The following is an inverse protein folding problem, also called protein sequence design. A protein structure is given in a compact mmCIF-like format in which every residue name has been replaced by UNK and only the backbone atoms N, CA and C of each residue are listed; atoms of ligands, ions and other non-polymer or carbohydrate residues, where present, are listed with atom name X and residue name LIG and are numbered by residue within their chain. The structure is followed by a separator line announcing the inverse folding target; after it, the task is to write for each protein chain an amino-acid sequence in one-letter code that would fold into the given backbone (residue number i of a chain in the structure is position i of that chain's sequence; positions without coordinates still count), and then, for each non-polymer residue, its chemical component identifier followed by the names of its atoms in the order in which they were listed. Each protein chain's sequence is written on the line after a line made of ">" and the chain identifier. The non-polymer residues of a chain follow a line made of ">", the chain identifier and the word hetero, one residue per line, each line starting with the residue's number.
data_IF_721832136667
#
_entry.id   IF_721832136667
#
_cell.length_a   1.000
_cell.length_b   1.000
_cell.length_c   1.000
_cell.angle_alpha   90.00
_cell.angle_beta   90.00
_cell.angle_gamma   90.00
#
_symmetry.space_group_name_H-M   'P 1'
#
loop_
_entity.id
_entity.type
_entity.pdbx_description
1 polymer ?
#
# COMPACT_ATOMS: atom_id res chain seq x y z
N UNK A 1 24.87 11.84 11.12
CA UNK A 1 24.38 13.03 10.22
C UNK A 1 23.20 13.05 11.81
N UNK A 2 22.93 14.60 11.74
CA UNK A 2 22.38 15.37 12.57
C UNK A 2 20.81 15.32 12.60
N UNK A 3 20.15 15.40 13.53
CA UNK A 3 18.52 16.44 14.31
C UNK A 3 18.93 17.26 13.25
N UNK A 4 19.09 18.11 12.86
CA UNK A 4 18.92 19.33 11.62
C UNK A 4 18.56 19.07 10.31
N UNK A 5 18.82 17.81 9.72
CA UNK A 5 18.41 17.00 8.57
C UNK A 5 16.81 16.85 8.63
N UNK A 6 15.85 17.79 7.90
CA UNK A 6 14.62 17.23 7.64
C UNK A 6 14.10 17.01 6.34
N UNK A 7 13.15 15.52 5.93
CA UNK A 7 13.24 14.87 5.06
C UNK A 7 11.59 15.55 4.78
N UNK A 8 11.89 15.61 3.27
CA UNK A 8 10.21 16.15 2.64
C UNK A 8 9.98 15.05 1.64
N UNK A 9 9.28 14.30 1.93
CA UNK A 9 8.56 12.86 0.98
C UNK A 9 8.16 13.13 -0.19
N UNK A 10 8.40 12.49 -1.26
CA UNK A 10 8.17 12.54 -3.00
C UNK A 10 6.52 12.69 -2.91
N UNK A 11 6.34 13.57 -3.98
CA UNK A 11 4.48 13.60 -4.49
C UNK A 11 4.65 12.67 -5.51
N UNK A 12 4.15 11.62 -5.40
CA UNK A 12 3.64 10.31 -6.60
C UNK A 12 2.63 9.79 -6.35
N UNK A 13 1.95 9.97 -7.71
CA UNK A 13 0.64 9.01 -8.02
C UNK A 13 0.86 7.78 -7.85
N UNK A 14 -0.25 6.88 -7.13
CA UNK A 14 -0.32 5.69 -7.36
C UNK A 14 -1.55 4.99 -7.08
N UNK A 15 -1.60 3.76 -7.08
CA UNK A 15 -2.73 2.83 -6.32
C UNK A 15 -2.33 2.95 -5.32
N UNK A 16 -3.00 1.94 -4.65
CA UNK A 16 -3.43 2.48 -2.28
C UNK A 16 -1.94 1.79 -2.60
N UNK A 17 -1.23 0.00 -3.03
CA UNK A 17 -0.14 -0.45 -2.49
C UNK A 17 1.22 0.80 -3.17
N UNK A 18 1.25 1.20 -3.82
CA UNK A 18 2.08 2.36 -4.33
C UNK A 18 2.43 3.22 -3.26
N UNK A 19 1.38 3.82 -2.67
CA UNK A 19 1.04 4.79 -1.79
C UNK A 19 1.74 4.66 -0.35
N UNK A 20 1.37 3.05 0.10
CA UNK A 20 1.86 2.34 0.97
C UNK A 20 2.89 2.32 1.40
N UNK A 21 3.80 1.45 0.22
CA UNK A 21 5.37 1.46 -0.26
C UNK A 21 5.99 2.74 -0.10
N UNK A 22 5.47 3.07 -0.99
CA UNK A 22 6.03 4.88 -0.93
C UNK A 22 6.72 5.41 0.14
N UNK A 23 5.35 5.53 1.32
CA UNK A 23 5.38 6.54 2.80
C UNK A 23 6.26 5.74 3.48
N UNK A 24 6.26 4.23 3.52
CA UNK A 24 7.30 3.63 4.38
C UNK A 24 8.84 3.59 3.86
N UNK A 25 9.03 3.58 2.20
CA UNK A 25 10.24 4.05 1.82
C UNK A 25 10.73 5.48 2.62
N UNK A 26 9.84 6.58 2.31
CA UNK A 26 9.86 7.63 2.89
C UNK A 26 10.43 8.20 4.52
N UNK A 27 9.95 6.92 4.94
CA UNK A 27 9.91 6.93 6.74
C UNK A 27 11.45 6.15 7.26
N UNK A 28 11.72 4.65 6.25
CA UNK A 28 12.59 4.14 6.43
C UNK A 28 14.08 4.88 5.69
N UNK A 29 14.02 5.90 4.55
CA UNK A 29 15.49 6.67 4.29
C UNK A 29 15.29 7.64 5.58
N UNK A 30 14.24 8.33 6.23
CA UNK A 30 14.75 9.36 7.02
C UNK A 30 15.35 8.66 8.28
N UNK A 31 14.40 7.48 9.07
CA UNK A 31 15.53 6.60 9.81
C UNK A 31 16.95 6.43 9.81
N UNK A 32 16.81 5.92 8.52
CA UNK A 32 18.61 5.82 7.46
C UNK A 32 19.42 6.64 8.11
N UNK A 33 19.10 8.08 8.09
CA UNK A 33 19.69 9.19 7.45
C UNK A 33 20.06 9.42 8.89
N UNK A 34 19.26 9.32 9.91
CA UNK A 34 18.93 10.36 11.73
C UNK A 34 18.37 11.23 11.30
N UNK A 35 17.49 11.45 10.53
CA UNK A 35 16.98 13.02 10.20
C UNK A 35 15.29 12.89 10.20
N UNK A 36 14.73 13.96 10.74
CA UNK A 36 13.25 14.28 10.92
C UNK A 36 12.81 14.47 9.64
N UNK A 37 11.46 14.19 9.84
CA UNK A 37 10.60 13.99 7.90
C UNK A 37 9.33 14.33 8.54
N UNK A 38 9.19 15.36 7.27
CA UNK A 38 7.21 16.23 6.68
C UNK A 38 6.42 15.16 6.71
N UNK A 39 5.32 15.21 7.40
CA UNK A 39 3.83 14.02 7.15
C UNK A 39 4.14 14.16 5.64
N UNK A 40 4.35 13.12 4.88
CA UNK A 40 3.86 12.78 3.42
C UNK A 40 2.50 13.29 3.16
N UNK A 41 2.54 13.93 1.35
CA UNK A 41 1.87 13.96 0.78
C UNK A 41 0.91 13.30 -0.15
N UNK A 42 -0.20 12.91 -0.65
CA UNK A 42 -0.83 12.10 -1.35
C UNK A 42 -1.35 12.45 -2.43
N UNK A 43 -0.97 12.17 -3.68
CA UNK A 43 -0.99 12.21 -4.66
C UNK A 43 -2.47 12.43 -5.20
N UNK A 44 -3.68 13.11 -5.72
CA UNK A 44 -4.87 12.74 -5.88
C UNK A 44 -5.24 12.06 -7.36
N UNK A 45 -5.38 10.91 -7.62
CA UNK A 45 -5.98 10.61 -8.74
C UNK A 45 -7.12 11.35 -9.17
N UNK A 46 -7.04 11.60 -11.16
CA UNK A 46 -8.49 11.86 -11.08
C UNK A 46 -9.77 11.17 -11.25
N UNK A 47 -10.91 11.81 -11.40
CA UNK A 47 -11.88 11.08 -11.62
C UNK A 47 -12.07 10.02 -12.36
N UNK A 48 -11.08 9.96 -13.61
CA UNK A 48 -11.14 9.05 -14.34
C UNK A 48 -9.95 7.80 -13.96
N UNK A 49 -10.67 6.57 -14.24
CA UNK A 49 -9.40 5.91 -14.15
C UNK A 49 -7.99 5.81 -15.03
N UNK A 50 -7.99 6.18 -16.02
CA UNK A 50 -7.34 6.74 -16.82
C UNK A 50 -6.42 8.31 -16.21
N UNK A 51 -6.92 8.85 -15.50
CA UNK A 51 -6.15 9.79 -14.96
C UNK A 51 -5.18 9.87 -13.96
N UNK A 52 -4.12 9.10 -13.66
CA UNK A 52 -3.17 8.86 -12.43
C UNK A 52 -2.49 10.05 -11.92
N UNK A 53 -3.12 11.48 -12.16
CA UNK A 53 -2.95 12.55 -11.56
C UNK A 53 -4.07 13.44 -11.55
N UNK A 54 -3.71 14.33 -11.17
CA UNK A 54 -4.86 15.60 -11.23
C UNK A 54 -4.55 16.67 -10.28
N UNK A 55 -3.17 16.74 -9.64
CA UNK A 55 -2.09 17.78 -9.27
C UNK A 55 -2.23 18.45 -7.83
N UNK A 56 -3.76 17.77 -7.51
CA UNK A 56 -4.08 18.16 -5.91
C UNK A 56 -3.36 17.02 -5.22
N UNK A 57 -3.04 18.02 -3.64
CA UNK A 57 -2.18 16.79 -3.15
C UNK A 57 -3.42 17.30 -1.70
N UNK A 58 -3.25 16.07 -1.03
CA UNK A 58 -3.92 15.58 0.14
C UNK A 58 -3.02 15.19 1.08
N UNK A 59 -3.62 15.75 2.57
CA UNK A 59 -2.55 15.11 3.75
C UNK A 59 -2.67 13.79 3.69
N UNK A 60 -1.55 13.34 4.39
CA UNK A 60 -1.57 11.93 5.00
C UNK A 60 -3.04 11.29 5.43
N UNK A 61 -3.23 11.80 5.82
CA UNK A 61 -5.12 11.76 6.72
C UNK A 61 -5.81 11.50 5.43
N UNK A 62 -5.78 11.63 4.21
CA UNK A 62 -7.02 11.07 3.17
C UNK A 62 -6.47 9.39 3.05
N UNK A 63 -6.21 9.01 3.44
CA UNK A 63 -5.53 7.50 3.80
C UNK A 63 -5.23 6.54 4.93
N UNK A 64 -5.02 7.39 5.65
CA UNK A 64 -4.53 7.28 6.72
C UNK A 64 -4.56 7.49 8.22
N UNK A 65 -4.57 7.14 9.40
CA UNK A 65 -4.36 7.66 10.52
C UNK A 65 -3.67 8.74 11.25
N UNK A 66 -3.57 9.69 10.83
CA UNK A 66 -2.29 10.65 10.90
C UNK A 66 -1.76 10.55 12.56
N UNK A 67 -2.52 10.88 13.05
CA UNK A 67 -2.54 10.93 14.87
C UNK A 67 -1.86 9.51 15.07
N UNK A 68 -2.37 8.37 14.70
CA UNK A 68 -2.11 6.77 14.77
C UNK A 68 -0.28 6.94 14.78
N UNK A 69 -0.16 7.39 13.33
CA UNK A 69 1.45 6.92 12.80
C UNK A 69 2.10 7.93 13.55
N UNK A 70 1.91 9.67 14.15
CA UNK A 70 2.55 10.29 14.88
C UNK A 70 2.34 9.32 16.72
N UNK A 71 1.38 8.72 16.73
CA UNK A 71 2.31 8.14 18.03
C UNK A 71 2.85 6.82 18.28
N UNK A 72 2.47 6.03 17.03
CA UNK A 72 3.38 5.24 17.09
C UNK A 72 5.34 5.25 16.99
N UNK A 73 5.29 6.55 15.91
CA UNK A 73 6.49 7.31 15.49
C UNK A 73 7.16 7.71 16.81
N UNK A 74 6.67 8.24 18.02
CA UNK A 74 6.81 8.90 19.04
C UNK A 74 7.35 8.23 19.74
N UNK A 75 6.63 7.00 20.05
CA UNK A 75 6.96 6.01 20.95
C UNK A 75 7.93 5.07 20.09
N UNK A 76 8.16 5.07 19.55
CA UNK A 76 9.24 3.16 18.77
C UNK A 76 10.51 4.27 18.29
N UNK A 77 9.99 5.22 17.60
CA UNK A 77 11.63 5.94 17.23
C UNK A 77 11.72 7.60 17.82
N UNK A 78 11.80 8.01 19.20
CA UNK A 78 11.65 8.90 19.54
C UNK A 78 12.90 10.10 19.21
N UNK A 79 13.76 9.74 18.97
CA UNK A 79 14.85 10.99 18.43
C UNK A 79 14.51 11.38 16.69
N UNK A 80 13.63 10.88 16.28
CA UNK A 80 12.98 11.44 14.89
C UNK A 80 11.87 12.29 15.33
N UNK A 81 11.77 13.32 14.92
CA UNK A 81 10.65 13.91 14.79
C UNK A 81 9.93 14.19 13.49
N UNK A 82 8.45 14.07 13.67
CA UNK A 82 7.40 14.32 12.56
C UNK A 82 6.81 15.05 12.91
N UNK A 83 7.20 16.33 11.56
CA UNK A 83 6.30 17.75 11.37
C UNK A 83 5.38 17.11 10.42
N UNK A 84 4.35 17.92 10.64
CA UNK A 84 3.36 18.41 9.94
C UNK A 84 3.85 19.01 8.15
N UNK A 85 4.62 20.27 8.46
CA UNK A 85 5.33 20.47 7.37
C UNK A 85 6.75 21.58 7.82
N UNK A 86 7.28 22.11 6.50
CA UNK A 86 8.36 22.50 6.31
C UNK A 86 8.95 23.52 7.87
N UNK A 87 7.49 24.57 7.43
CA UNK A 87 7.66 25.49 8.33
C UNK A 87 7.56 25.37 10.24
N UNK A 88 7.27 24.13 10.40
CA UNK A 88 7.66 23.96 11.99
C UNK A 88 8.99 23.54 12.16
N UNK A 89 10.26 23.57 11.02
CA UNK A 89 11.80 23.44 11.32
C UNK A 89 11.80 24.93 11.95
N UNK A 90 12.68 24.82 13.05
CA UNK A 90 13.22 25.82 13.69
C UNK A 90 14.35 26.31 12.66
N UNK A 91 14.53 27.80 12.96
CA UNK A 91 15.53 28.32 11.45
C UNK A 91 15.18 28.11 9.91
N UNK A 92 13.70 27.77 9.82
CA UNK A 92 13.18 27.35 8.60
C UNK A 92 13.96 28.57 7.46
N UNK A 93 13.91 29.49 8.28
CA UNK A 93 14.73 30.97 7.14
C UNK A 93 16.09 31.06 6.35
N UNK A 94 16.81 30.16 7.30
CA UNK A 94 17.90 29.86 7.41
C UNK A 94 18.41 28.31 6.84
N UNK A 95 17.44 27.55 6.15
CA UNK A 95 17.87 26.18 6.11
C UNK A 95 18.15 26.51 4.43
N UNK A 96 19.16 25.49 4.17
CA UNK A 96 19.59 24.90 3.06
C UNK A 96 18.37 23.98 2.38
N UNK A 97 17.93 24.20 1.17
CA UNK A 97 16.92 23.25 0.56
C UNK A 97 17.46 23.15 -0.51
N UNK A 98 17.82 21.33 -0.61
CA UNK A 98 18.28 20.95 -1.47
C UNK A 98 17.57 20.66 -2.88
N UNK A 99 18.47 20.26 -3.96
CA UNK A 99 17.29 19.98 -5.04
C UNK A 99 16.94 18.35 -5.23
N UNK A 100 16.14 18.06 -5.88
CA UNK A 100 15.77 16.50 -5.74
C UNK A 100 16.57 15.21 -5.61
N UNK A 101 16.80 14.21 -4.11
CA UNK A 101 17.25 13.30 -4.39
C UNK A 101 16.28 12.31 -4.00
N UNK A 102 17.62 11.39 -5.34
CA UNK A 102 17.03 10.00 -5.43
C UNK A 102 17.90 9.17 -5.00
N UNK A 103 17.53 8.59 -3.62
CA UNK A 103 19.11 7.63 -3.17
C UNK A 103 19.86 6.80 -3.57
N UNK A 104 19.03 6.13 -5.03
CA UNK A 104 19.71 5.02 -5.70
C UNK A 104 20.89 5.70 -6.40
N UNK A 105 21.01 7.14 -6.53
CA UNK A 105 21.49 7.92 -7.87
C UNK A 105 23.11 8.54 -6.81
N UNK A 106 22.90 8.14 -5.36
CA UNK A 106 23.94 8.45 -4.45
C UNK A 106 25.19 7.38 -4.73
N UNK A 107 24.93 6.64 -5.39
CA UNK A 107 25.66 5.33 -5.63
C UNK A 107 25.48 5.05 -6.99
N UNK A 108 26.84 4.57 -7.78
CA UNK A 108 26.92 4.46 -9.24
C UNK A 108 26.14 3.28 -10.06
N UNK A 109 24.90 2.65 -9.59
CA UNK A 109 24.63 1.43 -10.18
C UNK A 109 23.02 2.12 -10.64
N UNK A 110 23.06 2.03 -11.88
CA UNK A 110 22.17 2.56 -12.64
C UNK A 110 20.71 1.68 -12.93
N UNK A 111 19.86 2.30 -11.28
CA UNK A 111 18.41 1.85 -11.89
C UNK A 111 18.14 0.98 -10.74
N UNK A 112 18.68 0.35 -10.02
CA UNK A 112 18.35 -0.99 -9.47
C UNK A 112 18.02 -0.14 -7.77
N UNK A 113 16.89 -1.09 -7.18
CA UNK A 113 17.01 -1.13 -5.64
C UNK A 113 18.19 -0.42 -4.91
N UNK A 114 17.79 0.30 -4.15
CA UNK A 114 19.45 1.30 -3.54
C UNK A 114 20.03 -0.09 -2.22
N UNK A 115 20.84 -1.15 -2.77
CA UNK A 115 21.60 -2.43 -2.30
C UNK A 115 23.14 -1.99 -1.17
N UNK A 116 22.95 -0.76 -1.27
CA UNK A 116 23.76 0.16 -0.35
C UNK A 116 23.29 0.81 0.59
N UNK A 117 22.21 0.26 1.12
CA UNK A 117 21.26 1.18 2.45
C UNK A 117 22.74 1.56 3.66
N UNK A 118 23.38 0.44 4.00
CA UNK A 118 24.44 0.42 5.07
C UNK A 118 25.21 1.65 4.97
N UNK A 119 25.72 2.63 3.70
CA UNK A 119 26.75 3.28 3.29
C UNK A 119 25.58 4.75 2.96
N UNK A 120 24.08 4.40 2.90
CA UNK A 120 23.55 5.55 2.70
C UNK A 120 23.90 7.10 3.77
N UNK A 121 24.53 7.18 4.45
CA UNK A 121 24.78 7.72 5.57
C UNK A 121 25.48 8.63 5.15
N UNK A 122 26.88 7.33 5.38
CA UNK A 122 27.80 8.43 4.69
C UNK A 122 27.90 9.03 2.64
N UNK A 123 27.53 8.32 1.93
CA UNK A 123 26.91 8.77 0.52
C UNK A 123 26.51 9.87 0.99
N UNK A 124 25.37 10.51 1.61
CA UNK A 124 24.65 11.39 1.69
C UNK A 124 25.27 12.65 2.14
N UNK A 125 25.85 12.06 3.45
CA UNK A 125 27.10 13.71 3.83
C UNK A 125 28.08 13.99 2.82
N UNK A 126 28.44 12.91 1.78
CA UNK A 126 29.41 13.64 1.11
C UNK A 126 28.70 14.24 -0.35
N UNK A 127 27.47 13.89 -0.37
CA UNK A 127 26.38 14.46 -1.29
C UNK A 127 25.81 16.12 -1.25
N UNK A 128 25.81 16.03 0.62
CA UNK A 128 25.12 17.43 1.23
C UNK A 128 26.23 18.47 0.62
N UNK A 129 27.75 18.00 1.10
CA UNK A 129 28.81 18.57 1.04
C UNK A 129 28.63 19.98 1.97
N UNK A 130 27.91 19.87 3.20
CA UNK A 130 28.35 20.69 4.28
C UNK A 130 27.68 19.58 5.25
N UNK A 131 27.75 20.27 6.57
CA UNK A 131 27.34 19.80 7.98
C UNK A 131 26.36 20.62 8.47
N UNK A 132 24.90 20.11 8.12
CA UNK A 132 23.75 20.37 8.59
C UNK A 132 23.83 20.81 10.61
N UNK A 133 23.50 21.96 11.04
CA UNK A 133 23.26 22.11 11.87
C UNK A 133 21.71 23.41 12.63
N UNK A 134 21.49 23.33 13.75
CA UNK A 134 20.75 24.22 14.06
C UNK A 134 20.25 25.30 13.90
N UNK A 135 21.46 26.28 13.73
CA UNK A 135 20.85 27.72 12.93
C UNK A 135 20.70 27.37 11.30
N UNK A 136 21.18 26.61 10.79
CA UNK A 136 21.72 26.09 9.42
C UNK A 136 21.33 24.83 9.30
N UNK A 137 19.40 24.48 9.00
CA UNK A 137 19.26 23.29 8.79
C UNK A 137 19.24 22.62 7.01
N UNK A 138 18.87 21.28 6.93
CA UNK A 138 19.07 21.30 5.90
C UNK A 138 17.52 20.15 5.57
N UNK A 139 16.95 20.58 4.63
CA UNK A 139 15.84 20.05 3.92
C UNK A 139 16.32 18.94 2.08
N UNK A 140 16.20 17.97 2.71
CA UNK A 140 16.43 17.18 1.17
C UNK A 140 14.78 16.98 0.92
N UNK A 141 15.14 17.49 -0.20
CA UNK A 141 13.48 16.80 -1.08
C UNK A 141 13.71 15.51 -1.89
N UNK A 142 13.06 14.66 -1.08
CA UNK A 142 13.17 13.16 -1.89
C UNK A 142 12.34 13.04 -2.98
N UNK A 143 13.07 12.38 -3.85
CA UNK A 143 11.91 11.91 -5.19
C UNK A 143 12.33 10.50 -5.72
N UNK A 144 11.46 9.21 -5.02
CA UNK A 144 11.75 7.70 -4.90
C UNK A 144 10.61 7.08 -5.82
N UNK A 145 11.16 5.78 -6.75
CA UNK A 145 10.62 4.88 -6.97
C UNK A 145 9.86 4.28 -6.58
N UNK A 146 8.72 3.49 -6.83
CA UNK A 146 7.78 1.93 -6.12
C UNK A 146 8.51 1.69 -5.23
N UNK A 147 10.18 1.40 -5.88
CA UNK A 147 10.60 0.10 -5.36
C UNK A 147 12.08 0.58 -5.33
N UNK A 148 12.08 1.39 -3.92
CA UNK A 148 13.73 2.38 -3.84
C UNK A 148 14.56 1.26 -2.58
N UNK A 149 13.74 1.32 -1.52
CA UNK A 149 14.77 0.75 -0.66
C UNK A 149 14.56 -0.96 -0.83
N UNK A 150 15.66 -1.43 -0.94
CA UNK A 150 15.43 -3.29 -0.90
C UNK A 150 15.60 -3.85 0.44
N UNK A 151 14.30 -4.09 0.58
CA UNK A 151 13.55 -4.66 1.78
C UNK A 151 14.44 -5.97 2.01
N UNK A 152 14.69 -6.74 0.96
CA UNK A 152 15.45 -7.79 1.52
C UNK A 152 16.50 -8.05 1.96
N UNK A 153 17.03 -7.02 2.16
CA UNK A 153 18.03 -6.86 3.26
C UNK A 153 17.58 -6.22 4.65
N UNK A 154 16.72 -6.26 5.07
CA UNK A 154 15.27 -6.21 6.45
C UNK A 154 15.49 -7.47 6.91
N UNK A 155 15.76 -7.33 8.44
CA UNK A 155 15.30 -8.72 9.27
C UNK A 155 14.09 -9.15 9.03
N UNK A 156 13.55 -10.58 8.94
CA UNK A 156 12.26 -10.83 9.27
C UNK A 156 11.24 -10.07 10.11
N UNK A 157 11.71 -9.68 11.39
CA UNK A 157 10.91 -9.08 12.14
C UNK A 157 10.61 -7.68 12.13
N UNK A 158 12.07 -7.03 11.46
CA UNK A 158 11.22 -5.45 10.76
C UNK A 158 10.29 -5.52 9.55
N UNK A 159 10.52 -6.15 8.78
CA UNK A 159 10.01 -6.59 7.65
C UNK A 159 8.53 -6.58 8.16
N UNK A 160 7.60 -7.68 9.19
CA UNK A 160 6.84 -8.05 9.62
C UNK A 160 5.94 -6.85 10.42
N UNK A 161 6.92 -6.04 10.69
CA UNK A 161 6.54 -5.17 11.95
C UNK A 161 6.38 -3.54 11.25
N UNK A 162 7.45 -3.50 10.43
CA UNK A 162 7.31 -1.87 9.84
C UNK A 162 5.83 -1.50 9.30
N UNK A 163 5.61 -2.27 8.17
CA UNK A 163 4.20 -1.53 8.00
C UNK A 163 2.88 -1.50 8.67
N UNK A 164 3.00 -1.84 10.07
CA UNK A 164 2.07 -1.24 11.58
C UNK A 164 1.83 -0.05 11.28
N UNK A 165 3.40 0.86 10.98
CA UNK A 165 3.12 2.19 11.20
C UNK A 165 1.67 2.70 10.36
N UNK A 166 1.64 1.94 9.54
CA UNK A 166 0.43 2.80 8.68
C UNK A 166 -0.83 1.99 9.24
N UNK A 167 -1.57 2.89 9.69
CA UNK A 167 -3.47 2.71 10.38
C UNK A 167 -4.06 3.69 8.77
N UNK A 168 -5.23 2.53 8.32
CA UNK A 168 -6.10 3.06 7.40
C UNK A 168 -6.85 4.19 8.39
N UNK A 169 -7.82 5.14 7.75
CA UNK A 169 -9.02 6.33 8.16
C UNK A 169 -9.68 5.39 8.87
N UNK A 170 -10.07 5.70 10.33
CA UNK A 170 -11.28 4.96 11.13
C UNK A 170 -12.73 4.45 10.30
N UNK A 171 -13.05 5.38 9.89
CA UNK A 171 -14.40 5.22 8.43
C UNK A 171 -14.09 3.70 7.63
N UNK A 172 -13.37 3.53 6.99
CA UNK A 172 -12.66 2.39 6.29
C UNK A 172 -12.76 1.36 7.05
N UNK A 173 -12.29 1.19 7.91
CA UNK A 173 -12.30 -0.07 8.71
C UNK A 173 -13.73 0.07 9.43
N UNK A 174 -14.79 0.78 9.83
CA UNK A 174 -16.03 0.81 10.24
C UNK A 174 -16.88 0.02 9.02
N UNK A 175 -16.20 0.70 7.90
CA UNK A 175 -16.82 0.33 6.73
C UNK A 175 -16.82 -1.49 6.38
N UNK A 176 -15.31 -1.75 6.46
CA UNK A 176 -15.01 -2.99 6.11
C UNK A 176 -15.45 -4.33 6.80
N UNK A 177 -15.65 -3.78 8.71
CA UNK A 177 -16.26 -4.22 9.56
C UNK A 177 -17.82 -4.76 9.67
N UNK A 178 -18.32 -3.80 8.92
CA UNK A 178 -19.81 -4.10 8.68
C UNK A 178 -20.17 -4.83 7.66
N UNK A 179 -19.00 -4.99 6.33
CA UNK A 179 -19.19 -5.98 5.62
C UNK A 179 -19.01 -7.66 6.20
N UNK A 180 -17.58 -7.13 6.31
CA UNK A 180 -17.41 -8.59 7.32
C UNK A 180 -18.62 -9.16 7.73
N UNK A 181 -18.85 -8.71 9.00
CA UNK A 181 -20.05 -9.04 9.96
C UNK A 181 -21.36 -9.39 9.13
N UNK A 182 -22.13 -8.35 7.67
CA UNK A 182 -22.74 -9.02 6.89
C UNK A 182 -22.68 -10.53 6.24
N UNK A 183 -21.02 -10.67 5.69
CA UNK A 183 -20.55 -11.80 5.35
C UNK A 183 -20.75 -12.98 6.41
N UNK A 184 -20.73 -13.11 7.69
CA UNK A 184 -20.35 -13.89 8.64
C UNK A 184 -22.21 -13.55 8.88
N UNK A 185 -23.12 -13.28 9.11
CA UNK A 185 -24.28 -13.46 8.78
C UNK A 185 -25.00 -14.12 8.10
N UNK A 186 -24.78 -13.70 6.44
CA UNK A 186 -25.21 -14.55 5.19
C UNK A 186 -24.58 -15.80 5.16
N UNK A 187 -23.38 -15.93 5.34
CA UNK A 187 -22.48 -17.30 5.04
C UNK A 187 -23.66 -18.35 5.53
N UNK A 188 -23.56 -19.47 4.59
CA UNK A 188 -23.62 -20.98 5.44
C UNK A 188 -22.87 -21.60 5.56
N UNK A 189 -21.61 -20.90 5.21
CA UNK A 189 -19.83 -21.66 5.60
C UNK A 189 -19.50 -20.96 6.52
N UNK A 190 -19.98 -20.34 8.12
CA UNK A 190 -19.30 -19.86 8.90
C UNK A 190 -18.63 -18.85 8.53
N UNK A 191 -18.98 -18.01 7.49
CA UNK A 191 -18.50 -16.46 7.14
C UNK A 191 -17.10 -17.02 6.67
N UNK A 192 -16.53 -18.05 5.51
CA UNK A 192 -15.88 -18.40 5.01
C UNK A 192 -16.01 -17.62 3.76
N UNK A 193 -15.34 -17.20 3.21
CA UNK A 193 -15.33 -16.65 1.66
C UNK A 193 -13.72 -16.76 1.21
N UNK A 194 -14.09 -16.91 -0.51
CA UNK A 194 -12.98 -16.54 -1.13
C UNK A 194 -13.04 -15.16 -1.47
N UNK A 195 -11.46 -14.00 -1.17
CA UNK A 195 -11.26 -12.87 -1.57
C UNK A 195 -11.03 -13.26 -3.37
N UNK A 196 -11.35 -12.48 -4.32
CA UNK A 196 -11.23 -11.89 -5.96
C UNK A 196 -10.83 -10.82 -5.80
N UNK A 197 -9.67 -9.96 -5.97
CA UNK A 197 -9.41 -8.94 -6.65
C UNK A 197 -9.12 -8.70 -8.15
N UNK A 198 -10.20 -8.52 -8.77
CA UNK A 198 -10.46 -8.45 -10.15
C UNK A 198 -10.15 -7.38 -10.88
N UNK A 199 -8.64 -7.33 -11.74
CA UNK A 199 -8.06 -5.86 -12.29
C UNK A 199 -8.49 -6.29 -13.81
N UNK A 200 -9.48 -5.55 -14.23
CA UNK A 200 -9.88 -5.47 -15.68
C UNK A 200 -9.91 -4.29 -16.33
N UNK A 201 -9.76 -2.96 -15.48
CA UNK A 201 -10.18 -1.79 -15.99
C UNK A 201 -9.42 -1.23 -16.98
N UNK A 202 -10.01 -0.38 -17.73
CA UNK A 202 -9.72 -0.20 -19.14
C UNK A 202 -8.02 0.82 -18.97
N UNK A 203 -7.63 1.01 -18.26
CA UNK A 203 -5.98 1.39 -17.98
C UNK A 203 -5.02 -0.01 -18.03
N UNK A 204 -5.28 -0.71 -18.26
CA UNK A 204 -4.45 -1.87 -17.90
C UNK A 204 -4.99 -3.12 -19.19
N UNK A 205 -6.11 -2.77 -19.81
CA UNK A 205 -6.34 -3.60 -20.92
C UNK A 205 -5.72 -3.71 -22.14
N UNK A 206 -5.11 -5.16 -22.16
CA UNK A 206 -4.01 -5.76 -23.31
C UNK A 206 -2.83 -5.59 -22.48
N UNK A 207 -3.08 -5.00 -21.30
CA UNK A 207 -1.07 -5.46 -20.76
C UNK A 207 -1.14 -6.24 -19.70
N UNK A 208 -2.46 -6.27 -19.00
CA UNK A 208 -2.33 -7.75 -18.11
C UNK A 208 -3.27 -8.86 -18.30
N UNK A 209 -2.90 -9.78 -17.69
CA UNK A 209 -3.55 -10.95 -17.28
C UNK A 209 -5.31 -10.82 -18.01
N UNK A 210 -6.03 -11.23 -18.92
CA UNK A 210 -7.38 -10.64 -19.01
C UNK A 210 -8.22 -11.23 -18.11
N UNK A 211 -9.76 -10.95 -18.30
CA UNK A 211 -10.89 -11.68 -18.03
C UNK A 211 -10.60 -12.71 -17.44
N UNK A 212 -10.91 -13.95 -18.51
CA UNK A 212 -11.56 -14.93 -18.75
C UNK A 212 -10.27 -15.89 -18.12
N UNK A 213 -9.26 -15.51 -17.24
CA UNK A 213 -8.40 -16.40 -17.00
C UNK A 213 -8.34 -15.78 -15.43
N UNK A 214 -8.63 -14.77 -15.34
CA UNK A 214 -8.71 -14.06 -14.14
C UNK A 214 -9.91 -15.10 -12.98
N UNK A 215 -10.83 -14.98 -13.94
CA UNK A 215 -12.33 -15.54 -13.35
C UNK A 215 -12.19 -17.53 -13.34
N UNK A 216 -11.66 -17.47 -14.30
CA UNK A 216 -11.25 -19.29 -14.20
C UNK A 216 -10.80 -19.86 -13.06
N UNK A 217 -9.55 -19.06 -13.22
CA UNK A 217 -8.97 -19.02 -11.61
C UNK A 217 -9.61 -18.70 -10.41
N UNK A 218 -10.33 -18.07 -10.46
CA UNK A 218 -11.32 -17.58 -9.27
C UNK A 218 -12.31 -18.75 -9.06
N UNK A 219 -12.66 -19.34 -10.04
CA UNK A 219 -13.76 -20.09 -10.37
C UNK A 219 -13.46 -21.95 -9.86
N UNK A 220 -12.04 -21.81 -10.17
CA UNK A 220 -11.30 -22.90 -9.99
C UNK A 220 -11.05 -23.46 -8.63
N UNK A 221 -10.49 -22.41 -7.60
CA UNK A 221 -9.97 -22.15 -6.57
C UNK A 221 -11.31 -22.28 -5.23
N UNK A 222 -12.22 -21.81 -6.07
CA UNK A 222 -13.86 -21.58 -5.21
C UNK A 222 -13.97 -22.96 -5.54
N UNK A 223 -14.03 -23.76 -6.65
CA UNK A 223 -14.69 -25.46 -6.36
C UNK A 223 -13.69 -25.94 -5.78
N UNK A 224 -12.40 -26.11 -5.86
CA UNK A 224 -11.46 -26.68 -4.97
C UNK A 224 -11.43 -26.81 -3.55
N UNK A 225 -11.59 -25.34 -3.21
CA UNK A 225 -11.70 -25.47 -1.73
C UNK A 225 -13.08 -25.52 -1.07
N UNK A 226 -13.99 -25.69 -2.05
CA UNK A 226 -15.66 -25.92 -1.55
C UNK A 226 -16.56 -24.40 -1.56
N UNK A 227 -15.77 -23.27 -1.58
CA UNK A 227 -16.08 -22.21 -1.22
C UNK A 227 -17.05 -21.87 -1.86
N UNK A 228 -18.72 -21.61 -1.23
CA UNK A 228 -20.11 -21.32 -1.89
C UNK A 228 -20.14 -19.55 -1.96
N UNK A 229 -19.59 -18.28 -1.24
CA UNK A 229 -19.11 -17.41 -1.30
C UNK A 229 -17.85 -16.88 -2.16
N UNK A 230 -18.18 -15.47 -3.04
CA UNK A 230 -16.83 -14.89 -3.34
C UNK A 230 -17.26 -13.36 -3.36
N UNK A 231 -16.08 -13.14 -2.32
CA UNK A 231 -16.17 -11.45 -2.16
C UNK A 231 -15.36 -10.65 -3.62
N UNK A 232 -15.87 -10.24 -4.38
CA UNK A 232 -15.04 -9.72 -5.44
C UNK A 232 -15.05 -7.80 -5.13
N UNK A 233 -13.35 -7.92 -5.26
CA UNK A 233 -12.98 -6.40 -5.30
C UNK A 233 -12.76 -5.85 -6.81
N UNK A 234 -13.70 -4.95 -7.14
CA UNK A 234 -12.70 -4.59 -9.00
C UNK A 234 -13.23 -2.96 -9.19
N UNK A 235 -12.97 -2.41 -9.66
CA UNK A 235 -13.23 -1.17 -10.32
C UNK A 235 -14.16 -1.11 -11.40
N UNK A 236 -14.13 -2.63 -12.29
CA UNK A 236 -14.99 -2.73 -13.54
C UNK A 236 -16.09 -2.93 -12.90
N UNK A 237 -17.33 -2.60 -13.41
CA UNK A 237 -18.97 -2.93 -12.78
C UNK A 237 -19.03 -3.64 -13.76
N UNK A 238 -18.59 -3.70 -15.20
CA UNK A 238 -19.63 -4.33 -16.42
C UNK A 238 -19.00 -6.12 -15.85
N UNK A 239 -17.48 -6.04 -15.80
CA UNK A 239 -16.55 -7.79 -15.62
C UNK A 239 -17.38 -7.98 -14.27
N UNK A 240 -17.77 -6.89 -13.35
CA UNK A 240 -18.30 -7.57 -12.03
C UNK A 240 -19.72 -8.62 -12.15
N UNK A 241 -20.10 -7.92 -12.97
CA UNK A 241 -21.82 -8.44 -13.29
C UNK A 241 -21.60 -9.48 -14.02
N UNK A 242 -20.83 -9.17 -14.81
CA UNK A 242 -20.17 -10.36 -15.91
C UNK A 242 -19.88 -11.66 -14.81
N UNK A 243 -18.71 -11.86 -14.01
CA UNK A 243 -18.48 -12.95 -13.12
C UNK A 243 -19.63 -13.13 -12.23
N UNK A 244 -20.44 -12.60 -11.57
CA UNK A 244 -21.49 -12.59 -10.84
C UNK A 244 -22.56 -13.63 -11.72
N UNK A 245 -22.96 -13.44 -12.68
CA UNK A 245 -23.85 -13.98 -13.54
C UNK A 245 -23.17 -15.47 -14.17
N UNK A 246 -21.90 -15.36 -14.23
CA UNK A 246 -21.05 -16.86 -14.41
C UNK A 246 -21.26 -17.77 -13.44
N UNK A 247 -20.64 -16.70 -12.24
CA UNK A 247 -20.46 -17.55 -10.82
C UNK A 247 -21.67 -18.31 -10.69
N UNK A 248 -23.18 -17.55 -10.22
CA UNK A 248 -24.51 -17.87 -10.21
C UNK A 248 -24.73 -19.76 -10.95
N UNK A 249 -24.39 -20.29 -12.49
CA UNK A 249 -24.60 -21.40 -13.18
C UNK A 249 -23.73 -22.01 -12.46
N UNK A 250 -22.69 -21.84 -11.31
CA UNK A 250 -21.88 -22.73 -10.24
C UNK A 250 -22.12 -22.84 -8.85
N UNK A 251 -23.20 -22.30 -8.73
CA UNK A 251 -24.14 -22.33 -7.41
C UNK A 251 -22.65 -21.79 -6.15
N UNK A 252 -21.90 -20.54 -7.24
CA UNK A 252 -21.33 -19.73 -6.49
C UNK A 252 -21.87 -18.21 -6.25
N UNK A 253 -22.00 -17.95 -4.80
CA UNK A 253 -22.78 -16.14 -4.91
C UNK A 253 -21.60 -15.11 -4.66
N UNK A 254 -21.47 -14.38 -5.84
CA UNK A 254 -20.54 -13.91 -5.71
C UNK A 254 -21.16 -11.91 -5.28
N UNK A 255 -20.34 -11.41 -4.17
CA UNK A 255 -20.95 -10.65 -3.32
C UNK A 255 -19.74 -9.07 -3.72
N UNK A 256 -20.00 -8.13 -3.75
CA UNK A 256 -19.37 -7.09 -3.23
C UNK A 256 -19.34 -6.15 -2.48
N UNK A 257 -18.82 -5.24 -1.75
CA UNK A 257 -19.31 -3.88 -0.79
C UNK A 257 -20.44 -3.43 -0.98
N UNK A 258 -21.07 -2.95 -2.19
CA UNK A 258 -22.64 -2.61 -2.60
C UNK A 258 -23.89 -3.61 -2.11
N UNK A 259 -22.95 -4.66 -2.22
CA UNK A 259 -24.24 -5.45 -1.90
C UNK A 259 -24.58 -5.94 -0.20
N UNK A 260 -23.38 -5.60 0.49
CA UNK A 260 -23.11 -6.09 1.31
C UNK A 260 -23.58 -4.69 2.65
N UNK A 261 -23.60 -3.37 2.17
CA UNK A 261 -23.57 -2.68 3.06
C UNK A 261 -25.23 -1.81 3.23
N UNK A 262 -25.26 -1.28 4.55
CA UNK A 262 -26.78 -0.94 4.59
C UNK A 262 -26.79 0.60 3.56
N UNK A 263 -28.18 0.83 3.39
CA UNK A 263 -28.69 2.26 2.91
C UNK A 263 -27.63 3.66 3.14
N UNK A 264 -27.40 3.95 4.37
CA UNK A 264 -26.60 4.55 5.13
C UNK A 264 -24.91 4.69 5.11
N UNK A 265 -24.67 3.32 4.84
CA UNK A 265 -23.05 3.04 5.10
C UNK A 265 -22.80 3.00 3.26
N UNK A 266 -23.90 2.66 2.47
CA UNK A 266 -23.74 2.59 1.14
C UNK A 266 -23.53 4.30 0.75
N UNK A 267 -24.19 5.30 1.50
CA UNK A 267 -24.04 6.81 1.31
C UNK A 267 -22.73 7.02 1.44
N UNK A 268 -22.05 6.72 2.59
CA UNK A 268 -20.99 7.31 3.00
C UNK A 268 -19.66 6.50 2.35
N UNK A 269 -20.03 5.04 1.73
CA UNK A 269 -19.11 4.90 0.64
C UNK A 269 -19.20 5.32 -0.93
N UNK A 270 -20.11 6.06 -1.25
CA UNK A 270 -20.36 6.35 -2.43
C UNK A 270 -19.77 7.94 -2.34
N UNK A 271 -20.04 8.83 -0.94
CA UNK A 271 -19.23 9.93 -0.93
C UNK A 271 -17.45 9.87 -1.07
N UNK A 272 -16.92 8.50 -0.58
CA UNK A 272 -15.53 8.25 -0.87
C UNK A 272 -14.90 8.40 -2.31
N UNK A 273 -13.56 8.54 -2.46
CA UNK A 273 -13.24 8.69 -3.47
C UNK A 273 -12.86 6.90 -3.89
N UNK A 274 -12.51 6.93 -5.55
CA UNK A 274 -12.26 5.51 -5.59
C UNK A 274 -10.93 5.19 -4.74
N UNK A 275 -10.46 5.68 -4.54
CA UNK A 275 -8.64 5.03 -3.99
C UNK A 275 -9.45 4.53 -2.48
N UNK A 276 -10.35 5.50 -2.22
CA UNK A 276 -10.69 5.53 -0.50
C UNK A 276 -11.56 3.88 -0.60
N UNK A 277 -12.58 3.98 -0.96
CA UNK A 277 -12.86 2.96 -1.44
C UNK A 277 -12.49 1.35 -1.94
N UNK A 278 -11.33 1.58 -2.42
CA UNK A 278 -10.36 0.40 -2.30
C UNK A 278 -9.73 0.14 -0.82
N UNK A 279 -9.07 1.10 -0.11
CA UNK A 279 -8.94 0.88 1.23
C UNK A 279 -10.14 0.03 2.13
N UNK A 280 -10.97 0.13 1.60
CA UNK A 280 -12.46 -0.94 2.25
C UNK A 280 -11.64 -2.35 1.61
N UNK A 281 -11.69 -2.50 0.24
CA UNK A 281 -11.69 -3.71 -0.04
C UNK A 281 -10.66 -4.44 -0.02
N UNK A 282 -9.02 -3.44 0.28
CA UNK A 282 -8.10 -3.68 0.59
C UNK A 282 -8.27 -4.67 2.50
N UNK A 283 -9.28 -4.34 3.28
CA UNK A 283 -9.91 -4.79 4.56
C UNK A 283 -10.33 -5.74 4.74
N UNK A 284 -11.63 -5.85 3.60
CA UNK A 284 -12.21 -7.02 3.38
C UNK A 284 -11.59 -8.18 2.87
N UNK A 285 -10.67 -8.02 2.02
CA UNK A 285 -9.77 -8.98 1.34
C UNK A 285 -8.69 -9.80 2.20
N UNK A 286 -8.18 -8.54 3.17
CA UNK A 286 -7.20 -9.03 4.29
C UNK A 286 -8.24 -10.23 5.03
N UNK A 287 -8.93 -10.00 5.67
CA UNK A 287 -9.78 -10.76 6.26
C UNK A 287 -10.21 -12.44 5.48
N UNK A 288 -10.33 -12.47 4.01
CA UNK A 288 -10.60 -13.55 3.52
C UNK A 288 -10.38 -14.54 3.61
N UNK A 289 -10.69 -16.01 4.48
CA UNK A 289 -10.45 -17.48 4.13
C UNK A 289 -9.15 -17.49 3.26
N UNK A 290 -8.93 -17.28 1.72
CA UNK A 290 -8.24 -17.50 1.02
C UNK A 290 -8.42 -15.81 -0.13
N UNK A 291 -6.94 -15.35 -0.37
CA UNK A 291 -7.36 -14.55 -1.41
C UNK A 291 -6.82 -14.98 -2.88
N UNK A 292 -7.12 -14.24 -3.59
CA UNK A 292 -6.44 -14.13 -5.18
C UNK A 292 -6.74 -12.79 -5.71
N UNK A 293 -5.39 -12.62 -6.71
CA UNK A 293 -5.51 -11.59 -7.08
C UNK A 293 -4.38 -11.65 -8.43
N UNK A 294 -4.10 -10.83 -9.16
CA UNK A 294 -3.33 -10.75 -10.09
C UNK A 294 -2.06 -10.18 -9.91
N UNK A 295 -0.95 -10.47 -11.07
CA UNK A 295 0.33 -9.23 -10.78
C UNK A 295 -0.22 -8.81 -12.45
N UNK A 296 0.62 -7.65 -12.92
CA UNK A 296 1.43 -6.53 -11.48
C UNK A 296 0.44 -5.99 -10.32
N UNK A 297 -0.13 -6.15 -10.05
CA UNK A 297 -1.13 -5.07 -9.05
C UNK A 297 -0.66 -4.94 -7.89
N UNK A 298 0.00 -3.81 -7.97
CA UNK A 298 0.67 -3.71 -5.98
C UNK A 298 -0.37 -3.80 -5.09
N UNK A 299 -1.36 -3.32 -5.49
CA UNK A 299 -2.61 -3.84 -4.65
C UNK A 299 -2.46 -4.97 -3.73
N UNK A 300 -2.84 -6.09 -5.07
CA UNK A 300 -2.64 -7.83 -4.83
C UNK A 300 -1.72 -8.08 -4.45
N UNK A 301 -0.37 -7.48 -4.28
CA UNK A 301 0.93 -8.14 -3.68
C UNK A 301 1.05 -7.60 -2.32
N UNK A 302 0.73 -6.31 -2.37
CA UNK A 302 0.75 -5.47 -0.93
C UNK A 302 -0.08 -6.59 0.16
N UNK A 303 -1.59 -6.91 -0.62
CA UNK A 303 -2.13 -7.59 0.23
C UNK A 303 -1.88 -9.02 0.41
N UNK A 304 -1.64 -9.66 -0.31
CA UNK A 304 -0.87 -11.11 -0.39
C UNK A 304 0.56 -11.01 0.37
N UNK A 305 1.32 -10.24 0.98
CA UNK A 305 2.43 -9.89 1.48
C UNK A 305 1.74 -9.89 3.23
N UNK A 306 0.75 -9.03 3.22
CA UNK A 306 0.43 -8.43 4.58
C UNK A 306 -0.16 -10.17 5.61
N UNK A 307 -0.92 -10.71 4.11
CA UNK A 307 -1.60 -11.87 4.99
C UNK A 307 -0.92 -13.49 5.07
N UNK A 308 0.66 -12.78 4.13
CA UNK A 308 1.67 -14.23 4.59
C UNK A 308 2.00 -13.94 6.01
N UNK A 309 2.09 -12.70 6.86
CA UNK A 309 2.22 -12.57 7.61
C UNK A 309 1.63 -13.24 9.13
N UNK A 310 0.63 -13.85 8.42
CA UNK A 310 -0.39 -14.78 9.44
C UNK A 310 0.34 -16.26 9.57
N UNK A 311 1.33 -16.84 8.51
CA UNK A 311 1.81 -17.69 8.57
C UNK A 311 2.83 -17.97 9.70
N UNK A 312 3.13 -19.14 9.72
CA UNK A 312 4.45 -19.20 10.93
C UNK A 312 5.67 -19.51 10.53
N UNK A 313 5.71 -19.58 9.15
CA UNK A 313 6.51 -19.98 8.15
C UNK A 313 7.57 -18.68 8.35
N UNK A 314 8.93 -18.45 8.03
CA UNK A 314 9.86 -17.47 7.81
C UNK A 314 10.05 -17.43 6.93
N UNK A 315 9.50 -18.26 5.80
CA UNK A 315 9.95 -18.08 4.57
C UNK A 315 10.14 -16.47 3.76
N UNK A 316 10.21 -15.88 2.34
CA UNK A 316 9.69 -14.52 2.05
C UNK A 316 8.90 -14.87 0.96
N UNK A 317 7.82 -14.16 1.10
CA UNK A 317 6.69 -14.46 0.59
C UNK A 317 6.59 -14.73 -1.01
N UNK A 318 6.21 -15.96 -1.17
CA UNK A 318 5.78 -16.47 -3.00
C UNK A 318 4.64 -16.29 -3.19
N UNK A 319 4.68 -16.10 -4.39
CA UNK A 319 3.14 -15.81 -5.88
C UNK A 319 1.79 -16.80 -4.64
N UNK A 320 2.00 -17.68 -4.40
CA UNK A 320 0.98 -18.58 -3.65
C UNK A 320 2.05 -19.27 -2.49
N UNK A 321 0.59 -19.19 -1.42
CA UNK A 321 0.95 -19.72 0.16
C UNK A 321 -0.20 -20.25 0.36
N UNK A 322 -0.73 -20.97 1.54
CA UNK A 322 -1.94 -21.38 2.34
C UNK A 322 -2.94 -20.21 2.31
N UNK A 323 -2.71 -19.32 2.41
CA UNK A 323 -3.64 -18.02 2.58
C UNK A 323 -4.14 -16.93 1.31
N UNK A 324 -2.88 -16.87 0.16
CA UNK A 324 -3.39 -16.36 -0.71
C UNK A 324 -2.82 -16.92 -2.31
N UNK A 325 -3.45 -16.46 -3.36
CA UNK A 325 -2.22 -16.73 -4.47
C UNK A 325 -2.41 -16.06 -5.83
N UNK A 326 -1.45 -15.34 -6.02
CA UNK A 326 -1.10 -14.38 -7.56
C UNK A 326 -1.17 -15.18 -8.43
N UNK A 327 -2.03 -14.80 -9.57
CA UNK A 327 -1.86 -15.08 -10.71
C UNK A 327 -1.23 -14.18 -11.89
N UNK A 328 -0.68 -15.06 -12.80
CA UNK A 328 0.25 -13.93 -14.40
C UNK A 328 1.62 -14.27 -13.74
N UNK A 329 2.47 -13.65 -14.62
CA UNK A 329 3.62 -13.69 -14.85
C UNK A 329 4.58 -12.49 -13.88
N UNK A 330 5.97 -12.36 -13.57
CA UNK A 330 6.56 -11.53 -13.29
C UNK A 330 6.48 -10.95 -11.57
N UNK A 331 6.49 -12.24 -11.07
CA UNK A 331 6.19 -12.04 -9.76
C UNK A 331 7.25 -11.42 -8.76
N UNK A 332 8.48 -11.65 -9.11
CA UNK A 332 10.11 -11.57 -8.20
C UNK A 332 9.83 -9.88 -8.10
N UNK A 333 9.82 -9.04 -8.94
CA UNK A 333 10.30 -7.49 -8.63
C UNK A 333 9.35 -6.91 -7.44
N UNK A 334 8.40 -7.57 -7.13
CA UNK A 334 7.08 -6.88 -6.18
C UNK A 334 8.07 -8.01 -4.46
N UNK A 335 8.36 -8.81 -4.58
CA UNK A 335 9.05 -9.45 -3.17
C UNK A 335 9.95 -8.78 -3.20
N UNK A 336 11.04 -8.04 -3.67
CA UNK A 336 12.12 -7.08 -3.09
C UNK A 336 11.83 -5.68 -2.70
N UNK A 337 10.43 -5.14 -3.45
CA UNK A 337 10.26 -3.64 -2.87
C UNK A 337 9.02 -2.87 -2.27
N UNK A 338 8.07 -4.45 -2.04
CA UNK A 338 7.02 -3.84 -1.32
C UNK A 338 6.63 -4.31 -0.21
N UNK A 339 6.43 -3.13 0.97
CA UNK A 339 6.19 -3.94 2.23
C UNK A 339 4.93 -3.68 2.90
N UNK A 340 4.69 -5.29 3.57
CA UNK A 340 3.38 -5.72 3.49
C UNK A 340 3.02 -4.96 4.76
N UNK A 341 1.65 -4.42 4.37
CA UNK A 341 1.23 -3.14 5.37
C UNK A 341 -0.36 -4.13 5.72
N UNK A 342 -0.62 -3.80 6.96
CA UNK A 342 -1.83 -4.07 7.31
C UNK A 342 -2.94 -4.06 7.57
N UNK A 343 -3.29 -2.75 6.93
CA UNK A 343 -3.84 -1.69 7.23
C UNK A 343 -4.92 -1.51 8.57
#
# INVERSE_FOLDING_TARGET
>A
MSKYTTYQPCKRPGGIGNIMSLVLNCVRYAIAAGASITLPLIEKRGQDLTALKNGVQEPMSYFFDDAFFRGVMALNCPQMTVLEDISQIREFGNAHVTDSLRPSELHADNGRLDMHTSEFQHALSGWLNFEPSLHHPAIIRLSLGLFEWPISEESVEFYATFGKLLRFREDVHQLANDILRTIQRQSSDNGRFLGAHLRTEADIKGLWIDYNDQRDAYFAKALSMTFKTIYLASGDLIDSARLKTEAAKRNIKVLTKRDLLSRANLRKLTSMTWDQQGLVDYLVLKNSTFFMGSSPSSFAFALAYSRHLNIADESYPFPEDSLSKIIGEDVNFFRDGMWPVQG
#
